data_IF_860697289494
#
_entry.id   IF_860697289494
#
_cell.length_a   1.000
_cell.length_b   1.000
_cell.length_c   1.000
_cell.angle_alpha   90.00
_cell.angle_beta   90.00
_cell.angle_gamma   90.00
#
_symmetry.space_group_name_H-M   'P 1'
#
loop_
_entity.id
_entity.type
_entity.pdbx_description
1 polymer ?
#
# COMPACT_ATOMS: atom_id res chain seq x y z
N UNK A 1 12.99 -12.56 3.36
CA UNK A 1 14.26 -11.08 2.70
C UNK A 1 14.38 -12.24 1.46
N UNK A 2 13.72 -13.21 0.89
CA UNK A 2 13.65 -13.80 -0.46
C UNK A 2 13.22 -12.59 -1.38
N UNK A 3 12.42 -11.62 -1.44
CA UNK A 3 11.79 -11.23 -2.54
C UNK A 3 12.37 -9.81 -2.78
N UNK A 4 13.60 -9.56 -2.30
CA UNK A 4 14.46 -8.43 -2.25
C UNK A 4 15.55 -8.60 -3.54
N UNK A 5 15.47 -9.71 -4.29
CA UNK A 5 16.36 -9.68 -5.06
C UNK A 5 15.83 -10.11 -6.70
N UNK A 6 16.25 -9.54 -7.66
CA UNK A 6 15.53 -9.42 -9.13
C UNK A 6 16.60 -10.14 -9.84
N UNK A 7 16.51 -10.57 -11.35
CA UNK A 7 17.57 -10.87 -12.26
C UNK A 7 18.07 -9.10 -12.90
N UNK A 8 19.21 -9.66 -13.05
CA UNK A 8 19.93 -8.04 -13.95
C UNK A 8 19.79 -8.32 -15.57
N UNK A 9 20.53 -8.00 -16.11
CA UNK A 9 20.37 -7.66 -17.84
C UNK A 9 21.05 -9.05 -18.33
N UNK A 10 22.01 -9.53 -17.54
CA UNK A 10 23.01 -10.22 -17.18
C UNK A 10 22.14 -11.72 -17.11
N UNK A 11 21.44 -11.78 -16.36
CA UNK A 11 20.62 -13.01 -15.46
C UNK A 11 21.14 -13.54 -14.36
N UNK A 12 21.78 -12.47 -13.77
CA UNK A 12 22.49 -12.68 -12.51
C UNK A 12 21.68 -12.25 -11.35
N UNK A 13 21.17 -12.48 -10.28
CA UNK A 13 20.49 -12.26 -9.14
C UNK A 13 21.20 -11.21 -8.66
N UNK A 14 20.26 -9.84 -8.60
CA UNK A 14 21.12 -9.08 -8.26
C UNK A 14 19.81 -7.92 -7.00
N UNK A 15 20.76 -7.69 -6.11
CA UNK A 15 19.56 -7.22 -5.05
C UNK A 15 19.45 -5.32 -5.22
N UNK A 16 17.74 -5.78 -5.65
CA UNK A 16 17.00 -4.83 -6.07
C UNK A 16 16.04 -4.55 -4.91
N UNK A 17 16.51 -3.87 -3.79
CA UNK A 17 15.75 -3.29 -2.72
C UNK A 17 14.61 -2.29 -3.21
N UNK A 18 13.53 -3.18 -2.77
CA UNK A 18 12.21 -2.29 -3.13
C UNK A 18 12.10 -0.75 -1.75
N UNK A 19 12.26 0.21 -1.93
CA UNK A 19 11.87 1.29 -0.93
C UNK A 19 10.39 1.52 -1.09
N UNK A 20 9.55 0.19 0.15
CA UNK A 20 8.35 1.11 0.35
C UNK A 20 8.28 1.76 1.22
N UNK A 21 7.95 3.26 0.92
CA UNK A 21 7.77 4.06 2.21
C UNK A 21 5.92 3.43 2.30
N UNK A 22 5.79 3.19 3.65
CA UNK A 22 4.52 3.10 3.81
C UNK A 22 4.28 4.04 5.12
N UNK A 23 3.56 5.35 5.37
CA UNK A 23 3.43 6.06 6.42
C UNK A 23 1.54 5.88 6.29
N UNK A 24 1.35 5.13 8.33
CA UNK A 24 0.47 5.35 8.71
C UNK A 24 -0.01 6.64 9.70
N UNK A 25 -1.10 7.49 9.72
CA UNK A 25 -1.10 8.24 10.53
C UNK A 25 -2.55 7.66 11.54
N UNK A 26 -2.50 7.46 12.88
CA UNK A 26 -3.94 7.21 13.46
C UNK A 26 -3.67 8.56 14.71
N UNK A 27 -5.28 9.09 14.63
CA UNK A 27 -6.12 9.82 15.48
C UNK A 27 -7.54 9.14 16.20
N UNK A 28 -7.47 9.42 17.17
CA UNK A 28 -8.36 9.26 17.88
C UNK A 28 -8.90 10.94 18.89
N UNK A 29 -9.52 11.57 18.18
CA UNK A 29 -10.53 12.67 18.59
C UNK A 29 -11.56 12.08 20.31
N UNK A 30 -11.76 13.02 21.19
CA UNK A 30 -13.09 12.64 22.01
C UNK A 30 -13.74 14.23 22.19
N UNK A 31 -15.11 13.39 21.70
CA UNK A 31 -15.73 15.01 21.37
C UNK A 31 -16.69 14.82 22.82
N UNK A 32 -17.50 15.92 22.94
CA UNK A 32 -18.95 15.63 24.24
C UNK A 32 -18.36 15.35 25.24
N UNK A 33 -17.21 15.69 26.05
CA UNK A 33 -16.61 15.10 27.58
C UNK A 33 -16.48 13.35 27.20
N UNK A 34 -16.34 12.80 26.11
CA UNK A 34 -15.79 11.60 25.24
C UNK A 34 -17.58 10.62 25.18
N UNK A 35 -18.47 10.94 24.72
CA UNK A 35 -19.66 10.55 24.36
C UNK A 35 -19.83 10.09 23.24
N UNK A 36 -18.70 10.88 22.26
CA UNK A 36 -18.55 10.56 21.20
C UNK A 36 -16.92 10.01 21.01
N UNK A 37 -16.49 9.30 20.41
CA UNK A 37 -14.80 9.17 20.44
C UNK A 37 -15.05 8.67 18.53
N UNK A 38 -14.16 9.33 18.17
CA UNK A 38 -13.94 9.27 16.55
C UNK A 38 -12.42 8.82 16.17
N UNK A 39 -12.18 7.52 15.48
CA UNK A 39 -11.10 7.20 15.25
C UNK A 39 -11.02 7.10 13.95
N UNK A 40 -9.39 7.63 13.88
CA UNK A 40 -9.09 7.79 11.83
C UNK A 40 -7.92 6.71 11.75
N UNK A 41 -7.85 6.30 10.70
CA UNK A 41 -6.74 5.39 10.53
C UNK A 41 -6.74 6.08 8.69
N UNK A 42 -5.22 6.55 8.25
CA UNK A 42 -4.84 7.06 6.96
C UNK A 42 -3.72 5.94 6.59
N UNK A 43 -3.58 5.43 5.98
CA UNK A 43 -2.10 4.46 5.25
C UNK A 43 -1.82 5.26 4.31
N UNK A 44 -0.84 5.23 3.62
CA UNK A 44 0.00 5.90 2.40
C UNK A 44 1.04 5.17 2.15
N UNK A 45 0.96 4.54 0.89
CA UNK A 45 2.01 3.33 0.57
C UNK A 45 2.91 4.81 -1.41
N UNK A 46 3.69 4.46 -1.20
CA UNK A 46 5.01 4.90 -2.38
C UNK A 46 4.94 3.03 -2.97
N UNK A 47 4.71 3.20 -4.20
CA UNK A 47 5.63 2.40 -4.99
C UNK A 47 6.12 2.85 -5.79
N UNK A 48 7.67 3.09 -6.00
CA UNK A 48 8.41 3.20 -6.99
C UNK A 48 8.48 2.48 -7.81
N UNK A 49 9.39 2.66 -9.16
CA UNK A 49 9.66 2.44 -10.54
C UNK A 49 9.48 0.86 -10.22
N UNK A 50 8.83 0.14 -11.72
CA UNK A 50 8.49 -1.38 -11.86
C UNK A 50 9.02 -1.57 -13.13
N UNK A 51 9.10 -2.60 -13.55
CA UNK A 51 9.23 -3.20 -14.70
C UNK A 51 7.74 -4.09 -14.84
N UNK A 52 6.79 -4.12 -15.53
CA UNK A 52 5.96 -5.30 -15.37
C UNK A 52 6.43 -6.36 -16.16
N UNK A 53 5.55 -7.45 -16.01
CA UNK A 53 6.05 -9.06 -17.10
C UNK A 53 4.78 -8.72 -18.35
N UNK A 54 5.70 -9.04 -19.44
CA UNK A 54 4.51 -9.39 -20.26
C UNK A 54 4.66 -10.94 -20.85
N UNK A 55 3.52 -11.56 -21.57
CA UNK A 55 3.50 -13.00 -22.31
C UNK A 55 3.70 -12.65 -23.49
N UNK A 56 4.82 -13.38 -23.92
CA UNK A 56 5.56 -13.65 -25.26
C UNK A 56 4.63 -14.82 -26.12
N UNK A 57 3.86 -14.58 -26.98
CA UNK A 57 2.95 -15.44 -27.48
C UNK A 57 3.42 -16.29 -28.51
N UNK A 58 4.80 -15.78 -29.01
CA UNK A 58 5.66 -16.60 -30.15
C UNK A 58 6.92 -17.46 -29.61
N UNK A 59 6.94 -17.21 -28.19
CA UNK A 59 7.77 -17.48 -27.45
C UNK A 59 7.34 -18.69 -26.13
N UNK A 60 6.07 -18.72 -26.25
CA UNK A 60 5.05 -19.05 -25.49
C UNK A 60 6.13 -18.87 -23.76
N UNK A 61 6.73 -17.85 -23.75
CA UNK A 61 7.29 -17.40 -22.41
C UNK A 61 6.65 -16.17 -21.63
N UNK A 62 7.25 -15.79 -20.27
CA UNK A 62 6.92 -14.54 -19.69
C UNK A 62 8.20 -13.86 -20.05
N UNK A 63 8.47 -13.14 -20.04
CA UNK A 63 9.80 -11.67 -20.13
C UNK A 63 9.47 -10.59 -18.92
N UNK A 64 10.34 -10.18 -18.89
CA UNK A 64 10.15 -8.45 -18.15
C UNK A 64 10.07 -7.35 -19.17
N UNK A 65 8.88 -6.97 -19.09
CA UNK A 65 9.25 -5.46 -20.20
C UNK A 65 9.75 -4.56 -20.05
N UNK A 66 10.16 -4.17 -21.51
CA UNK A 66 11.20 -3.02 -21.83
C UNK A 66 10.35 -1.68 -21.07
N UNK A 67 9.27 -1.55 -20.79
CA UNK A 67 8.48 -0.68 -20.23
C UNK A 67 9.11 -0.51 -18.97
N UNK A 68 8.93 0.76 -18.35
CA UNK A 68 9.25 1.14 -16.73
C UNK A 68 7.71 2.12 -16.20
N UNK A 69 7.28 1.06 -15.53
CA UNK A 69 6.22 1.71 -15.51
C UNK A 69 5.84 2.59 -13.66
N UNK A 70 5.33 3.74 -13.28
CA UNK A 70 5.16 4.11 -11.99
C UNK A 70 6.08 6.04 -12.08
N UNK A 71 6.49 6.13 -11.06
CA UNK A 71 5.92 5.65 -9.92
C UNK A 71 4.52 5.81 -9.71
N UNK A 72 3.46 5.13 -8.62
CA UNK A 72 2.48 5.72 -8.12
C UNK A 72 2.22 5.61 -6.50
N UNK A 73 1.53 6.18 -6.14
CA UNK A 73 0.90 6.52 -4.81
C UNK A 73 -0.84 6.00 -4.59
N UNK A 74 -0.59 5.02 -3.57
CA UNK A 74 -1.93 3.96 -3.22
C UNK A 74 -2.01 4.56 -1.39
N UNK A 75 -3.36 5.12 -1.87
CA UNK A 75 -3.79 5.75 -0.17
C UNK A 75 -4.76 4.72 -0.10
N UNK A 76 -4.87 4.32 1.78
CA UNK A 76 -6.69 4.19 1.70
C UNK A 76 -6.76 4.57 3.28
N UNK A 77 -8.32 5.63 3.24
CA UNK A 77 -9.02 5.93 4.81
C UNK A 77 -9.17 5.59 5.03
N UNK A 78 -9.91 4.89 6.71
CA UNK A 78 -10.59 4.67 7.40
C UNK A 78 -11.32 5.73 8.42
N UNK A 79 -12.92 5.65 8.72
CA UNK A 79 -13.18 6.79 9.63
C UNK A 79 -13.94 5.82 10.23
N UNK A 80 -13.96 5.78 11.74
CA UNK A 80 -15.04 4.66 12.77
C UNK A 80 -15.31 6.35 13.75
N UNK A 81 -16.56 6.53 13.47
CA UNK A 81 -17.33 6.33 14.93
C UNK A 81 -17.88 5.93 16.05
N UNK A 82 -17.81 5.92 17.40
CA UNK A 82 -18.28 5.24 18.46
C UNK A 82 -19.03 6.03 19.21
N UNK A 83 -20.27 5.63 19.17
CA UNK A 83 -20.94 6.44 20.73
C UNK A 83 -21.20 5.51 21.58
N UNK A 84 -21.01 6.55 22.96
CA UNK A 84 -21.10 5.84 24.30
C UNK A 84 -22.55 5.45 24.82
N UNK A 85 -23.22 6.88 24.38
CA UNK A 85 -23.91 6.71 25.07
C UNK A 85 -25.77 6.83 24.09
N UNK A 86 -25.80 5.67 23.76
CA UNK A 86 -27.24 5.70 22.84
C UNK A 86 -28.56 5.24 24.16
N UNK A 87 -28.94 6.80 24.29
CA UNK A 87 -30.19 7.01 25.41
C UNK A 87 -31.16 6.03 24.36
N UNK A 88 -31.77 5.36 25.03
CA UNK A 88 -32.88 4.37 24.39
C UNK A 88 -34.44 5.39 25.27
N UNK A 89 -35.17 6.62 24.62
CA UNK A 89 -36.35 7.06 25.11
C UNK A 89 -37.16 5.65 24.87
N UNK A 90 -37.98 5.16 25.27
CA UNK A 90 -39.02 4.06 25.23
C UNK A 90 -40.39 4.86 26.27
#
# INVERSE_FOLDING_TARGET
>A
MRNDFTYNHNYEEAYAPRINNTATLKTSISLFKGALVVDGILHWHFISNFRTVNFNRLLYQYRVSDEINGPYYIGDARIQANFHQATLFF
#
